data_IF_472249925198
#
_entry.id   IF_472249925198
#
_cell.length_a   1.000
_cell.length_b   1.000
_cell.length_c   1.000
_cell.angle_alpha   90.00
_cell.angle_beta   90.00
_cell.angle_gamma   90.00
#
_symmetry.space_group_name_H-M   'P 1'
#
loop_
_entity.id
_entity.type
_entity.pdbx_description
1 polymer ?
#
# COMPACT_ATOMS: atom_id res chain seq x y z
N UNK A 1 -11.25 21.67 1.18
CA UNK A 1 -10.56 21.76 2.11
C UNK A 1 -9.01 20.66 1.70
N UNK A 2 -7.93 21.40 1.32
CA UNK A 2 -7.05 21.05 0.91
C UNK A 2 -6.01 20.01 1.22
N UNK A 3 -5.77 18.78 0.65
CA UNK A 3 -5.15 17.92 1.17
C UNK A 3 -3.58 18.19 1.24
N UNK A 4 -3.25 19.12 0.29
CA UNK A 4 -1.73 19.85 -0.02
C UNK A 4 -1.93 20.30 1.33
N UNK A 5 -2.56 21.23 2.26
CA UNK A 5 -2.45 21.74 3.83
C UNK A 5 -2.23 20.99 4.17
N UNK A 6 -2.78 19.95 4.64
CA UNK A 6 -2.66 18.77 5.31
C UNK A 6 -1.13 17.88 5.41
N UNK A 7 -0.78 17.91 4.32
CA UNK A 7 0.61 17.11 3.74
C UNK A 7 1.67 18.21 4.08
N UNK A 8 1.47 19.58 4.08
CA UNK A 8 2.09 20.82 4.42
C UNK A 8 2.34 20.76 5.99
N UNK A 9 0.88 20.94 6.86
CA UNK A 9 1.35 20.61 7.89
C UNK A 9 1.86 19.43 8.51
N UNK A 10 2.08 18.28 8.21
CA UNK A 10 2.65 17.23 8.55
C UNK A 10 4.14 17.65 8.48
N UNK A 11 4.65 18.12 7.46
CA UNK A 11 5.84 18.18 7.10
C UNK A 11 6.58 19.09 8.11
N UNK A 12 5.64 20.13 8.97
CA UNK A 12 6.36 20.61 9.96
C UNK A 12 6.60 20.00 11.46
N UNK A 13 5.99 18.54 11.68
CA UNK A 13 6.27 17.65 12.45
C UNK A 13 7.24 16.90 12.81
N UNK A 14 7.78 17.04 13.48
CA UNK A 14 8.80 16.02 13.89
C UNK A 14 8.44 14.17 13.64
N UNK A 15 9.36 13.89 13.06
CA UNK A 15 8.35 12.66 12.39
C UNK A 15 8.17 11.48 13.86
N UNK A 16 8.79 11.48 14.59
CA UNK A 16 8.20 10.75 16.26
C UNK A 16 6.61 11.57 16.89
N UNK A 17 6.66 12.36 16.63
CA UNK A 17 5.62 13.13 16.87
C UNK A 17 4.19 13.30 15.60
N UNK A 18 4.51 12.39 15.19
CA UNK A 18 3.32 12.69 13.65
C UNK A 18 2.26 11.21 14.31
N UNK A 19 2.56 10.42 14.84
CA UNK A 19 1.47 9.34 15.15
C UNK A 19 0.32 10.41 16.50
N UNK A 20 0.90 11.12 17.33
CA UNK A 20 0.16 11.75 18.39
C UNK A 20 -0.70 13.17 17.30
N UNK A 21 0.20 14.00 16.47
CA UNK A 21 -0.81 15.00 15.87
C UNK A 21 -1.66 15.00 15.28
N UNK A 22 -1.91 13.27 14.16
CA UNK A 22 -2.89 12.97 13.82
C UNK A 22 -3.83 12.12 15.00
N UNK A 23 -3.47 11.58 15.90
CA UNK A 23 -4.81 11.50 16.83
C UNK A 23 -5.35 12.69 18.02
N UNK A 24 -4.25 13.58 17.43
CA UNK A 24 -5.02 15.11 18.19
C UNK A 24 -6.19 15.61 17.45
N UNK A 25 -5.61 15.12 15.71
CA UNK A 25 -6.84 15.58 14.87
C UNK A 25 -7.64 15.21 14.74
N UNK A 26 -7.42 13.54 14.84
CA UNK A 26 -8.53 12.66 14.29
C UNK A 26 -9.02 12.22 15.80
N UNK A 27 -9.68 12.34 16.87
CA UNK A 27 -10.05 12.11 17.89
C UNK A 27 -10.92 10.66 18.02
N UNK A 28 -11.79 10.57 16.60
CA UNK A 28 -12.66 9.97 16.75
C UNK A 28 -12.33 9.03 15.22
N UNK A 29 -10.85 8.91 15.38
CA UNK A 29 -10.95 7.68 14.76
C UNK A 29 -10.43 8.08 12.86
N UNK A 30 -9.28 7.96 11.65
CA UNK A 30 -9.12 8.78 10.83
C UNK A 30 -10.06 8.02 9.73
N UNK A 31 -11.00 8.68 8.75
CA UNK A 31 -11.16 8.26 7.84
C UNK A 31 -10.55 7.68 6.84
N UNK A 32 -10.32 6.74 6.24
CA UNK A 32 -10.03 6.13 4.70
C UNK A 32 -9.66 6.58 3.60
N UNK A 33 -10.57 7.91 3.43
CA UNK A 33 -10.55 8.37 1.95
C UNK A 33 -9.48 9.55 2.70
N UNK A 34 -9.37 9.88 3.80
CA UNK A 34 -7.80 11.23 4.19
C UNK A 34 -6.82 10.45 3.89
N UNK A 35 -6.70 8.76 4.35
CA UNK A 35 -5.22 8.47 4.15
C UNK A 35 -4.65 8.20 2.62
N UNK A 36 -5.65 7.78 1.69
CA UNK A 36 -5.26 7.83 0.58
C UNK A 36 -5.03 9.02 -0.04
N UNK A 37 -5.79 10.12 0.63
CA UNK A 37 -5.15 11.82 0.08
C UNK A 37 -3.90 11.58 0.68
N UNK A 38 -3.80 11.28 1.65
CA UNK A 38 -2.27 11.66 1.69
C UNK A 38 -1.18 11.08 1.21
N UNK A 39 -1.44 9.57 0.73
CA UNK A 39 -0.63 8.52 0.05
C UNK A 39 -0.59 9.32 -1.61
N UNK A 40 -1.49 9.91 -1.85
CA UNK A 40 -1.55 10.16 -3.65
C UNK A 40 -0.48 11.65 -3.07
N UNK A 41 -0.51 12.25 -1.80
CA UNK A 41 -0.09 13.77 -2.12
C UNK A 41 1.48 13.47 -1.44
N UNK A 42 1.77 12.86 -1.18
CA UNK A 42 3.31 12.46 -0.92
C UNK A 42 3.64 11.76 -2.07
N UNK A 43 3.17 11.22 -3.03
CA UNK A 43 3.82 10.73 -4.07
C UNK A 43 4.04 11.62 -5.30
N UNK A 44 2.75 12.70 -5.32
CA UNK A 44 3.19 13.66 -6.16
C UNK A 44 4.31 14.37 -5.22
N UNK A 45 4.63 14.28 -4.04
CA UNK A 45 5.64 15.39 -3.69
C UNK A 45 7.42 15.00 -4.00
N UNK A 46 6.95 12.93 -3.83
CA UNK A 46 8.32 12.70 -4.27
C UNK A 46 8.57 12.69 -5.32
N UNK A 47 7.85 12.90 -6.51
CA UNK A 47 8.05 12.71 -8.01
C UNK A 47 9.75 13.46 -8.44
N UNK A 48 10.35 12.65 -9.08
CA UNK A 48 11.68 13.05 -9.38
C UNK A 48 11.60 14.24 -9.97
N UNK A 49 10.48 14.43 -11.02
CA UNK A 49 10.66 16.01 -12.11
C UNK A 49 10.32 17.15 -11.04
N UNK A 50 10.29 16.76 -9.85
CA UNK A 50 9.76 18.21 -8.72
C UNK A 50 11.19 18.50 -8.45
N UNK A 51 11.68 19.86 -8.80
CA UNK A 51 12.85 20.73 -8.12
C UNK A 51 12.60 20.80 -6.80
N UNK A 52 12.89 19.76 -5.83
CA UNK A 52 13.36 19.74 -4.45
C UNK A 52 14.51 19.74 -3.39
N UNK A 53 14.97 20.21 -2.89
CA UNK A 53 16.27 20.18 -2.18
C UNK A 53 15.98 18.51 -1.56
N UNK A 54 17.36 18.24 -1.53
CA UNK A 54 18.01 16.44 -1.16
C UNK A 54 17.59 16.41 0.08
N UNK A 55 17.69 17.07 1.03
CA UNK A 55 17.12 16.88 2.62
C UNK A 55 15.55 17.56 2.80
N UNK A 56 14.59 17.58 2.02
CA UNK A 56 12.95 18.30 1.82
C UNK A 56 12.64 16.83 1.19
N UNK A 57 12.91 16.08 0.36
CA UNK A 57 13.27 14.44 -0.30
C UNK A 57 13.20 13.45 0.88
N UNK A 58 14.19 13.64 1.24
CA UNK A 58 14.59 12.37 2.49
C UNK A 58 13.47 12.74 3.64
N UNK A 59 13.14 13.45 3.92
CA UNK A 59 11.99 13.88 4.82
C UNK A 59 10.80 13.50 4.44
N UNK A 60 10.56 13.42 3.04
CA UNK A 60 9.08 13.06 2.34
C UNK A 60 9.01 11.74 2.65
N UNK A 61 10.06 10.82 2.03
CA UNK A 61 10.24 9.64 1.89
C UNK A 61 10.12 9.05 3.73
N UNK A 62 11.03 9.36 4.52
CA UNK A 62 10.87 9.31 6.05
C UNK A 62 9.34 9.51 6.78
N UNK A 63 8.61 10.45 6.26
CA UNK A 63 7.35 10.77 6.41
C UNK A 63 6.25 10.12 6.12
N UNK A 64 6.60 9.48 5.11
CA UNK A 64 5.60 8.90 4.16
C UNK A 64 5.68 7.23 4.65
N UNK A 65 7.48 6.79 4.45
CA UNK A 65 7.27 5.37 5.43
C UNK A 65 5.83 5.55 7.12
N UNK A 66 6.73 6.32 8.02
CA UNK A 66 5.45 6.27 8.98
C UNK A 66 4.09 6.31 9.04
N UNK A 67 3.59 7.45 7.81
CA UNK A 67 2.49 7.48 7.43
C UNK A 67 1.94 5.94 7.63
N UNK A 68 2.44 5.38 6.15
CA UNK A 68 2.08 4.17 5.59
C UNK A 68 2.08 3.40 6.90
N UNK A 69 2.81 2.68 7.80
CA UNK A 69 2.59 2.13 8.29
C UNK A 69 1.94 2.14 9.87
N UNK A 70 1.67 3.60 10.35
CA UNK A 70 0.84 4.17 10.96
C UNK A 70 -0.64 3.92 10.81
N UNK A 71 -0.95 4.51 9.21
CA UNK A 71 -2.21 3.93 9.01
C UNK A 71 -2.65 2.68 9.01
N UNK A 72 -1.65 1.62 8.13
CA UNK A 72 -1.70 0.10 8.94
C UNK A 72 -2.06 -0.08 10.49
N UNK A 73 -0.87 0.29 11.05
CA UNK A 73 -1.53 -0.18 12.46
C UNK A 73 -2.55 0.86 13.31
N UNK A 74 -2.91 1.42 13.05
CA UNK A 74 -4.24 1.99 13.50
C UNK A 74 -5.56 1.28 12.81
N UNK A 75 -5.23 0.74 11.72
CA UNK A 75 -6.25 0.39 11.11
C UNK A 75 -7.26 1.28 10.00
N UNK A 76 -6.83 2.46 9.98
CA UNK A 76 -6.90 3.21 8.91
C UNK A 76 -6.77 3.04 7.63
N UNK A 77 -5.69 1.96 7.23
CA UNK A 77 -6.31 1.29 5.97
C UNK A 77 -5.80 -0.23 5.97
N UNK A 78 -5.56 -1.49 5.48
CA UNK A 78 -5.50 -2.27 5.42
C UNK A 78 -4.44 -2.69 4.92
N UNK A 79 -3.32 -4.01 5.91
CA UNK A 79 -2.03 -4.11 5.71
C UNK A 79 -1.65 -3.98 3.49
N UNK A 80 -2.56 -4.61 3.13
CA UNK A 80 -2.20 -5.03 1.40
C UNK A 80 -2.00 -3.94 0.92
N UNK A 81 -2.94 -2.54 1.51
CA UNK A 81 -3.04 -1.40 0.56
C UNK A 81 -1.53 -0.45 0.95
N UNK A 82 -1.36 -0.31 2.39
CA UNK A 82 -0.18 0.11 3.31
C UNK A 82 1.01 -0.27 2.05
N UNK A 83 1.27 -1.51 2.01
CA UNK A 83 2.30 -2.54 0.94
C UNK A 83 2.45 -2.33 -0.21
N UNK A 84 0.77 -1.70 -0.91
CA UNK A 84 1.35 -1.30 -2.57
C UNK A 84 1.77 0.42 -2.45
N UNK A 85 1.25 1.11 -1.59
CA UNK A 85 1.80 2.74 -1.10
C UNK A 85 3.38 2.52 -0.82
N UNK A 86 3.66 1.76 0.16
CA UNK A 86 5.55 1.66 0.08
C UNK A 86 5.71 1.48 -0.89
N UNK A 87 5.65 -0.19 -1.65
CA UNK A 87 6.47 -0.45 -3.13
C UNK A 87 6.08 0.56 -3.76
N UNK A 88 5.29 1.58 -3.71
CA UNK A 88 5.52 2.56 -4.56
C UNK A 88 6.36 3.62 -4.30
N UNK A 89 6.57 3.94 -3.38
CA UNK A 89 6.92 5.00 -2.63
C UNK A 89 9.02 4.34 -3.04
N UNK A 90 8.97 3.22 -2.69
CA UNK A 90 10.20 2.42 -3.15
C UNK A 90 10.65 2.69 -4.12
N UNK A 91 9.22 2.47 -4.96
CA UNK A 91 10.24 2.51 -6.73
C UNK A 91 10.12 3.93 -7.12
N UNK A 92 9.60 4.65 -6.44
CA UNK A 92 9.89 6.29 -6.56
C UNK A 92 11.33 6.55 -6.62
N UNK A 93 11.62 5.97 -5.15
CA UNK A 93 13.19 6.04 -4.19
C UNK A 93 14.09 5.84 -5.22
N UNK A 94 13.60 4.44 -6.00
CA UNK A 94 15.03 3.98 -7.11
C UNK A 94 15.47 4.52 -8.27
N UNK A 95 14.32 5.73 -8.78
CA UNK A 95 14.20 6.08 -9.66
C UNK A 95 15.40 7.87 -9.96
N UNK A 96 15.89 8.02 -8.80
CA UNK A 96 16.89 8.74 -8.33
C UNK A 96 18.51 8.64 -9.04
N UNK A 97 18.82 9.54 -9.99
CA UNK A 97 20.39 9.18 -9.94
C UNK A 97 21.20 10.55 -9.03
N UNK A 98 22.11 10.62 -8.29
CA UNK A 98 22.56 9.51 -7.64
C UNK A 98 21.17 9.41 -6.83
N UNK A 99 21.43 7.78 -5.92
CA UNK A 99 20.67 7.27 -4.78
C UNK A 99 20.78 7.65 -3.89
N UNK A 100 19.51 8.18 -2.98
CA UNK A 100 19.16 9.10 -2.08
C UNK A 100 19.92 8.03 -1.14
N UNK A 101 20.62 8.66 0.15
CA UNK A 101 21.48 8.17 0.80
C UNK A 101 20.40 8.40 2.32
N UNK A 102 20.66 7.48 3.23
CA UNK A 102 19.79 7.34 4.45
C UNK A 102 18.30 7.12 4.30
N UNK A 103 17.91 6.75 3.13
CA UNK A 103 16.36 6.34 3.21
C UNK A 103 15.80 5.26 4.10
N UNK A 104 14.51 5.75 5.10
CA UNK A 104 14.40 4.53 6.00
C UNK A 104 14.37 2.79 5.16
N UNK A 105 14.79 1.97 5.99
CA UNK A 105 14.64 0.52 5.81
C UNK A 105 13.75 0.00 5.49
N UNK A 106 12.67 0.69 5.64
CA UNK A 106 11.21 0.12 5.16
C UNK A 106 11.24 0.72 3.68
N UNK A 107 11.41 1.61 3.21
CA UNK A 107 11.56 2.10 1.60
C UNK A 107 12.71 1.89 0.76
N UNK A 108 13.73 0.44 1.25
CA UNK A 108 15.01 0.25 1.06
C UNK A 108 14.04 -1.07 -0.05
N UNK A 109 14.40 -1.73 -0.75
CA UNK A 109 14.17 -2.98 -1.60
C UNK A 109 13.74 -3.72 -0.69
N UNK A 110 14.75 -4.04 0.14
CA UNK A 110 14.87 -5.58 0.55
C UNK A 110 14.17 -5.14 2.12
N UNK A 111 13.61 -3.92 2.71
CA UNK A 111 12.71 -3.76 3.67
C UNK A 111 11.48 -3.56 3.13
N UNK A 112 10.79 -3.50 2.26
CA UNK A 112 10.07 -2.96 1.40
C UNK A 112 9.53 -4.54 1.23
N UNK A 113 9.99 -5.43 0.61
CA UNK A 113 10.30 -6.84 0.27
C UNK A 113 9.12 -7.53 0.99
N UNK A 114 10.32 -7.29 2.24
CA UNK A 114 9.60 -8.08 3.48
C UNK A 114 8.59 -7.85 4.24
N UNK A 115 8.28 -6.77 4.21
CA UNK A 115 7.06 -5.95 4.92
C UNK A 115 5.79 -6.63 3.57
N UNK A 116 6.25 -6.57 2.48
CA UNK A 116 5.20 -7.44 1.80
C UNK A 116 4.75 -8.62 2.17
N UNK A 117 6.09 -9.25 2.18
CA UNK A 117 5.90 -10.85 2.45
C UNK A 117 5.43 -10.96 3.91
N UNK A 118 5.70 -10.19 4.73
CA UNK A 118 4.59 -10.29 6.10
C UNK A 118 3.66 -9.59 6.17
N UNK A 119 2.93 -8.97 4.97
CA UNK A 119 1.54 -8.93 5.06
C UNK A 119 0.43 -10.04 4.25
N UNK A 120 1.19 -11.07 3.67
CA UNK A 120 0.57 -11.73 2.83
C UNK A 120 -0.35 -12.28 3.96
N UNK A 121 -2.00 -11.98 3.71
CA UNK A 121 -2.68 -12.93 4.41
C UNK A 121 -3.16 -14.06 4.12
N UNK A 122 -2.66 -14.76 3.25
CA UNK A 122 -2.52 -15.99 2.80
C UNK A 122 -1.35 -16.60 2.87
N UNK A 123 -1.24 -18.08 2.97
CA UNK A 123 0.06 -18.84 2.06
C UNK A 123 -0.03 -18.64 0.45
N UNK A 124 0.82 -19.44 -0.04
CA UNK A 124 0.98 -19.57 -1.40
C UNK A 124 0.09 -20.85 -2.13
N UNK A 125 -0.27 -21.79 -1.14
CA UNK A 125 -0.97 -22.73 -1.12
C UNK A 125 -2.33 -22.55 -0.93
N UNK A 126 -2.92 -21.71 -0.04
CA UNK A 126 -4.12 -20.81 0.38
C UNK A 126 -5.10 -20.15 -0.81
N UNK A 127 -4.17 -19.23 -1.62
CA UNK A 127 -4.03 -18.68 -2.49
C UNK A 127 -4.62 -19.11 -3.60
N UNK A 128 -4.28 -20.33 -4.16
CA UNK A 128 -4.20 -20.88 -5.09
C UNK A 128 -5.79 -21.56 -4.90
N UNK A 129 -6.16 -21.85 -3.47
CA UNK A 129 -7.28 -22.37 -3.16
C UNK A 129 -8.14 -21.73 -3.47
N UNK A 130 -7.92 -21.28 -3.35
CA UNK A 130 -9.18 -19.45 -2.91
C UNK A 130 -9.90 -19.31 -4.65
N UNK A 131 -8.32 -19.15 -5.09
CA UNK A 131 -8.51 -18.53 -6.59
C UNK A 131 -9.38 -20.00 -7.66
N UNK A 132 -9.49 -20.97 -6.85
CA UNK A 132 -9.91 -22.29 -7.81
C UNK A 132 -11.04 -22.42 -7.00
N UNK A 133 -11.55 -21.89 -5.95
CA UNK A 133 -13.15 -21.61 -5.08
C UNK A 133 -13.93 -20.36 -6.04
N UNK A 134 -12.72 -18.97 -6.34
CA UNK A 134 -13.64 -18.12 -6.78
C UNK A 134 -14.01 -18.05 -8.16
N UNK A 135 -12.79 -19.05 -8.94
CA UNK A 135 -13.71 -19.62 -10.12
C UNK A 135 -14.03 -20.46 -10.47
N UNK A 136 -14.66 -21.16 -9.73
CA UNK A 136 -15.80 -22.35 -9.47
C UNK A 136 -17.42 -21.50 -9.08
N UNK A 137 -17.30 -20.47 -8.72
CA UNK A 137 -18.11 -19.90 -8.28
C UNK A 137 -18.69 -19.13 -9.33
N UNK A 138 -17.70 -18.55 -9.98
CA UNK A 138 -17.92 -17.45 -11.26
C UNK A 138 -18.38 -18.63 -12.27
N UNK A 139 -18.04 -19.40 -12.59
CA UNK A 139 -18.94 -20.52 -13.75
C UNK A 139 -20.05 -21.21 -13.07
N UNK A 140 -20.35 -20.98 -11.89
CA UNK A 140 -21.73 -21.35 -11.33
C UNK A 140 -22.71 -20.20 -11.32
N UNK A 141 -21.96 -19.16 -11.50
CA UNK A 141 -22.49 -17.83 -10.99
C UNK A 141 -23.76 -17.12 -12.56
N UNK A 142 -25.06 -17.33 -12.26
CA UNK A 142 -25.70 -17.11 -13.38
C UNK A 142 -25.87 -15.41 -13.89
N UNK A 143 -27.05 -14.98 -14.48
CA UNK A 143 -26.40 -13.68 -15.16
C UNK A 143 -26.88 -12.27 -14.01
N UNK A 144 -27.13 -12.64 -12.89
CA UNK A 144 -27.62 -11.67 -11.73
C UNK A 144 -26.06 -11.52 -11.02
N UNK A 145 -25.14 -12.55 -11.55
CA UNK A 145 -23.36 -12.04 -11.07
C UNK A 145 -23.18 -10.80 -11.63
N UNK A 146 -23.08 -10.18 -12.58
CA UNK A 146 -22.59 -9.36 -13.27
C UNK A 146 -22.59 -7.97 -13.51
N UNK A 147 -24.36 -8.19 -12.80
CA UNK A 147 -25.03 -6.49 -12.71
C UNK A 147 -26.36 -6.58 -11.81
N UNK A 148 -26.34 -6.33 -10.67
CA UNK A 148 -27.19 -5.88 -9.91
C UNK A 148 -28.35 -4.84 -10.40
N UNK A 149 -28.46 -4.87 -11.56
CA UNK A 149 -29.13 -3.56 -12.51
C UNK A 149 -30.81 -3.72 -11.89
N UNK A 150 -31.06 -2.46 -10.43
CA UNK A 150 -32.28 -2.05 -9.99
C UNK A 150 -31.88 -2.18 -8.74
N UNK A 151 -30.69 -2.90 -8.05
CA UNK A 151 -30.90 -2.71 -6.67
C UNK A 151 -30.31 -1.40 -6.05
N UNK A 152 -31.36 -0.98 -5.29
CA UNK A 152 -30.84 0.80 -4.49
C UNK A 152 -29.74 0.45 -3.94
N UNK A 153 -28.25 0.71 -4.51
CA UNK A 153 -26.97 0.96 -3.62
C UNK A 153 -27.57 2.21 -2.86
N UNK A 154 -28.31 1.86 -1.75
CA UNK A 154 -27.88 3.03 -0.80
C UNK A 154 -27.16 3.64 -0.02
N UNK A 155 -26.71 4.89 -0.33
CA UNK A 155 -24.98 5.12 -0.27
C UNK A 155 -24.96 5.27 1.17
N UNK A 156 -25.61 4.37 1.94
CA UNK A 156 -25.84 4.26 3.52
C UNK A 156 -25.96 2.56 3.46
N UNK A 157 -25.89 1.89 2.60
CA UNK A 157 -25.84 0.43 3.00
C UNK A 157 -24.63 -0.37 3.48
N UNK A 158 -23.48 0.16 4.60
CA UNK A 158 -21.91 -0.62 4.87
C UNK A 158 -22.32 -1.68 5.39
N UNK A 159 -23.29 -2.70 4.67
CA UNK A 159 -23.04 -3.82 4.66
C UNK A 159 -21.97 -4.25 3.51
N UNK A 160 -20.76 -4.52 3.52
CA UNK A 160 -20.05 -5.57 3.49
C UNK A 160 -19.37 -5.46 2.35
N UNK A 161 -19.00 -4.89 1.48
CA UNK A 161 -18.04 -4.96 0.10
C UNK A 161 -16.96 -5.43 0.87
N UNK A 162 -16.67 -6.43 1.31
CA UNK A 162 -15.54 -6.91 1.63
C UNK A 162 -14.69 -7.87 0.73
N UNK A 163 -13.79 -6.50 0.49
CA UNK A 163 -12.71 -7.06 -0.23
C UNK A 163 -12.03 -8.56 0.13
N UNK A 164 -12.20 -9.62 -0.65
CA UNK A 164 -11.46 -11.05 -0.32
C UNK A 164 -9.77 -10.48 0.61
N UNK A 165 -9.40 -11.50 0.93
CA UNK A 165 -7.93 -11.69 1.43
C UNK A 165 -7.33 -12.23 -0.11
N UNK A 166 -7.81 -12.87 -0.68
CA UNK A 166 -7.20 -12.91 -1.91
C UNK A 166 -7.31 -11.93 -2.83
N UNK A 167 -7.76 -10.64 -3.14
CA UNK A 167 -7.81 -9.65 -3.73
C UNK A 167 -6.61 -8.98 -3.17
N UNK A 168 -6.08 -8.68 -1.89
CA UNK A 168 -5.21 -8.37 -0.99
C UNK A 168 -4.20 -8.98 -1.37
N UNK A 169 -3.88 -10.14 -1.72
CA UNK A 169 -2.34 -10.87 -2.27
C UNK A 169 -2.50 -10.39 -3.67
N UNK A 170 -3.42 -10.40 -4.32
CA UNK A 170 -3.45 -9.77 -5.91
C UNK A 170 -2.72 -8.68 -5.98
N UNK A 171 -3.24 -7.64 -4.64
CA UNK A 171 -2.61 -6.11 -5.00
C UNK A 171 -1.37 -6.31 -4.38
N UNK A 172 -0.85 -6.72 -3.17
CA UNK A 172 0.50 -7.17 -3.46
C UNK A 172 1.42 -7.24 -4.25
N UNK A 173 1.11 -8.84 -4.89
CA UNK A 173 1.86 -9.44 -6.12
C UNK A 173 1.78 -8.58 -7.72
N UNK A 174 0.59 -7.55 -7.35
CA UNK A 174 1.05 -6.91 -8.50
C UNK A 174 1.80 -5.64 -8.83
N UNK A 175 2.25 -5.23 -7.14
CA UNK A 175 3.69 -4.02 -6.96
C UNK A 175 4.78 -4.81 -6.67
N UNK A 176 5.02 -5.97 -6.50
CA UNK A 176 6.34 -6.45 -6.03
C UNK A 176 7.45 -6.62 -7.53
N UNK A 177 7.11 -6.40 -8.58
CA UNK A 177 8.14 -6.62 -10.01
C UNK A 177 8.55 -4.98 -9.53
N UNK A 178 7.80 -4.05 -9.08
CA UNK A 178 8.17 -2.55 -9.11
C UNK A 178 9.62 -2.90 -8.35
N UNK A 179 9.64 -3.24 -7.56
CA UNK A 179 10.95 -3.33 -6.45
C UNK A 179 12.14 -4.22 -6.47
N UNK A 180 11.53 -5.57 -7.11
CA UNK A 180 12.70 -6.65 -6.90
C UNK A 180 13.48 -6.60 -8.02
N UNK A 181 13.89 -5.73 -8.70
CA UNK A 181 14.85 -5.73 -9.69
C UNK A 181 16.14 -5.34 -8.02
N UNK A 182 15.60 -4.45 -7.32
CA UNK A 182 17.01 -3.97 -6.51
C UNK A 182 16.91 -5.12 -5.32
N UNK A 183 16.07 -5.83 -5.14
CA UNK A 183 16.23 -7.09 -3.77
C UNK A 183 17.91 -7.59 -4.20
N UNK A 184 18.61 -7.30 -2.87
CA UNK A 184 19.98 -7.88 -2.52
C UNK A 184 20.14 -9.21 -1.92
N UNK A 185 19.08 -9.48 -1.15
CA UNK A 185 18.85 -10.74 -0.39
C UNK A 185 18.23 -11.71 -1.08
N UNK A 186 19.26 -12.76 -1.07
CA UNK A 186 18.75 -13.57 -2.06
C UNK A 186 17.64 -14.91 -1.30
N UNK A 187 17.28 -14.50 -0.36
CA UNK A 187 16.35 -15.50 0.61
C UNK A 187 14.88 -14.72 0.40
N UNK A 188 14.96 -13.26 0.10
CA UNK A 188 13.25 -12.83 -0.61
C UNK A 188 13.22 -12.50 -1.61
N UNK A 189 14.25 -12.89 -2.67
CA UNK A 189 14.32 -12.98 -3.69
C UNK A 189 13.93 -14.49 -4.57
N UNK A 190 13.94 -15.42 -3.57
CA UNK A 190 13.50 -16.80 -3.80
C UNK A 190 12.14 -16.62 -3.08
N UNK A 191 11.81 -15.99 -1.96
CA UNK A 191 10.31 -16.26 -1.90
C UNK A 191 9.63 -15.35 -2.84
N UNK A 192 9.61 -14.54 -3.17
CA UNK A 192 9.44 -13.40 -4.12
C UNK A 192 9.05 -13.80 -5.42
N UNK A 193 10.25 -14.80 -5.58
CA UNK A 193 10.09 -15.67 -7.11
C UNK A 193 8.90 -17.04 -7.19
N UNK A 194 9.05 -17.08 -5.85
CA UNK A 194 7.59 -17.93 -5.80
C UNK A 194 6.38 -17.84 -5.77
N UNK A 195 6.43 -16.35 -5.36
CA UNK A 195 4.91 -15.97 -5.26
C UNK A 195 4.28 -15.15 -6.40
N UNK A 196 5.60 -15.28 -6.91
CA UNK A 196 5.24 -14.30 -8.61
C UNK A 196 4.84 -15.46 -9.16
N UNK A 197 5.26 -17.19 -9.23
CA UNK A 197 5.02 -18.05 -10.20
C UNK A 197 3.50 -18.29 -9.94
N UNK A 198 3.17 -18.38 -8.43
CA UNK A 198 1.35 -18.77 -8.18
C UNK A 198 1.22 -17.37 -8.85
N UNK A 199 1.11 -16.33 -8.57
CA UNK A 199 0.51 -15.33 -9.10
C UNK A 199 -0.01 -15.04 -10.92
N UNK A 200 1.02 -15.87 -11.60
CA UNK A 200 0.21 -16.00 -13.22
C UNK A 200 -1.20 -17.13 -13.16
N UNK A 201 -1.31 -17.75 -11.87
CA UNK A 201 -2.59 -18.73 -11.85
C UNK A 201 -3.34 -18.10 -11.26
N UNK A 202 -3.70 -17.13 -10.10
CA UNK A 202 -4.45 -16.00 -9.00
C UNK A 202 -5.40 -15.77 -9.90
#
# INVERSE_FOLDING_TARGET
MGVDSDLHEIRGIPVGEISEWIGRRFPDETFPQWWMAIFESLEISLSPLRDVAPEWRLRDFTVGAEIVKLAVTTGGVRPSMGVYWLLRLATIARRFEPPIVDLPALIMPDGAMEWALNAMPFSRERALEESVIRKAEYLTAGDEFYAPVGKVFAVNNAEDVKFSALQDVELILSALPWVYPGVLNGNLRREVDAWLEIGRQL
#
